data_IF_225179593635
#
_entry.id   IF_225179593635
#
_cell.length_a   1.000
_cell.length_b   1.000
_cell.length_c   1.000
_cell.angle_alpha   90.00
_cell.angle_beta   90.00
_cell.angle_gamma   90.00
#
_symmetry.space_group_name_H-M   'P 1'
#
loop_
_entity.id
_entity.type
_entity.pdbx_description
1 polymer ?
#
# COMPACT_ATOMS: atom_id res chain seq x y z
N UNK A 1 -13.90 12.76 13.99
CA UNK A 1 -13.32 13.94 13.29
C UNK A 1 -12.19 13.15 12.23
N UNK A 2 -12.34 13.90 11.17
CA UNK A 2 -11.66 13.19 10.02
C UNK A 2 -10.51 14.52 9.63
N UNK A 3 -9.03 13.81 9.92
CA UNK A 3 -8.31 14.57 9.72
C UNK A 3 -7.92 15.30 8.74
N UNK A 4 -7.49 16.65 8.61
CA UNK A 4 -7.91 17.85 8.32
C UNK A 4 -6.10 17.60 6.80
N UNK A 5 -5.77 16.65 6.45
CA UNK A 5 -5.09 16.24 5.24
C UNK A 5 -5.70 15.17 4.03
N UNK A 6 -6.67 15.37 3.67
CA UNK A 6 -6.68 14.61 2.08
C UNK A 6 -6.58 15.92 1.13
N UNK A 7 -5.41 15.66 0.67
CA UNK A 7 -5.02 16.35 -0.91
C UNK A 7 -6.33 15.70 -1.65
N UNK A 8 -7.17 16.14 -2.66
CA UNK A 8 -8.22 15.68 -3.04
C UNK A 8 -7.75 15.69 -4.22
N UNK A 9 -7.04 16.11 -5.16
CA UNK A 9 -6.10 15.70 -5.98
C UNK A 9 -4.71 16.43 -6.00
N UNK A 10 -3.62 16.02 -6.93
CA UNK A 10 -2.18 16.53 -7.24
C UNK A 10 -1.84 17.25 -8.15
N UNK A 11 -1.46 18.19 -7.82
CA UNK A 11 -1.41 19.52 -8.58
C UNK A 11 -0.42 18.46 -10.05
N UNK A 12 -0.99 18.96 -11.33
CA UNK A 12 0.06 18.84 -12.09
C UNK A 12 -0.32 18.52 -13.67
N UNK A 13 -0.01 17.80 -14.73
CA UNK A 13 -0.66 17.93 -15.85
C UNK A 13 -1.83 17.31 -15.84
N UNK A 14 -2.88 17.67 -16.83
CA UNK A 14 -3.91 16.51 -16.92
C UNK A 14 -3.71 14.95 -17.39
N UNK A 15 -4.38 14.14 -17.31
CA UNK A 15 -3.86 12.68 -17.79
C UNK A 15 -2.83 11.84 -17.20
N UNK A 16 -1.92 12.44 -16.11
CA UNK A 16 -1.00 11.45 -15.14
C UNK A 16 -1.93 10.21 -14.36
N UNK A 17 -2.11 9.28 -15.04
CA UNK A 17 -3.13 8.68 -14.83
C UNK A 17 -1.84 7.41 -13.98
N UNK A 18 -1.45 7.85 -13.09
CA UNK A 18 -0.98 6.55 -11.98
C UNK A 18 -1.40 5.85 -10.67
N UNK A 19 -2.79 6.35 -10.56
CA UNK A 19 -3.58 6.11 -9.27
C UNK A 19 -3.57 4.74 -9.52
N UNK A 20 -4.30 3.98 -10.70
CA UNK A 20 -4.38 2.68 -10.66
C UNK A 20 -3.91 2.05 -12.29
N UNK A 21 -3.53 1.20 -12.29
CA UNK A 21 -3.32 0.25 -13.41
C UNK A 21 -4.05 0.35 -14.64
N UNK A 22 -3.69 0.12 -15.61
CA UNK A 22 -4.20 0.25 -17.12
C UNK A 22 -5.43 1.16 -17.34
N UNK A 23 -5.13 2.36 -16.35
CA UNK A 23 -5.92 3.88 -16.75
C UNK A 23 -5.20 4.43 -18.21
N UNK A 24 -6.11 4.78 -18.51
CA UNK A 24 -6.29 5.86 -20.12
C UNK A 24 -6.18 7.01 -19.93
N UNK A 25 -6.29 8.26 -20.73
CA UNK A 25 -6.63 8.96 -20.58
C UNK A 25 -7.48 9.34 -21.48
N UNK A 26 -8.83 9.73 -21.30
CA UNK A 26 -10.17 10.40 -21.99
C UNK A 26 -10.66 11.84 -21.24
N UNK A 27 -10.41 12.28 -22.67
CA UNK A 27 -11.07 13.80 -22.40
C UNK A 27 -10.53 14.70 -21.22
N UNK A 28 -9.18 14.34 -21.02
CA UNK A 28 -8.36 15.21 -19.25
C UNK A 28 -8.66 14.60 -18.29
N UNK A 29 -9.20 13.10 -18.26
CA UNK A 29 -9.78 12.59 -16.93
C UNK A 29 -9.49 11.26 -17.59
N UNK A 30 -8.78 10.98 -16.06
CA UNK A 30 -8.42 9.51 -15.62
C UNK A 30 -9.36 8.38 -16.25
N UNK A 31 -9.62 7.60 -16.85
CA UNK A 31 -10.66 6.11 -16.76
C UNK A 31 -9.78 4.83 -16.49
N UNK A 32 -10.33 4.04 -15.68
CA UNK A 32 -10.10 2.49 -15.39
C UNK A 32 -11.56 1.50 -16.00
N UNK A 33 -10.79 0.81 -16.53
CA UNK A 33 -11.55 -0.06 -16.53
C UNK A 33 -11.93 -1.27 -15.99
N UNK A 34 -10.91 -1.51 -14.80
CA UNK A 34 -10.69 -2.28 -13.52
C UNK A 34 -11.80 -1.49 -12.72
N UNK A 35 -12.26 -2.27 -12.15
CA UNK A 35 -13.51 -1.36 -10.91
C UNK A 35 -12.75 -1.66 -9.68
N UNK A 36 -11.80 -0.51 -9.28
CA UNK A 36 -10.91 -0.41 -7.91
C UNK A 36 -12.01 -0.10 -6.84
N UNK A 37 -12.95 -0.37 -6.50
CA UNK A 37 -13.80 -0.02 -5.09
C UNK A 37 -13.51 -1.09 -4.02
N UNK A 38 -13.54 -0.41 -2.55
CA UNK A 38 -13.74 -0.85 -1.23
C UNK A 38 -15.41 -1.66 -1.37
N UNK A 39 -15.65 -2.78 -1.71
CA UNK A 39 -16.96 -3.29 -1.71
C UNK A 39 -17.66 -3.67 -3.41
N UNK A 40 -16.78 -3.49 -4.31
CA UNK A 40 -16.94 -4.54 -5.52
C UNK A 40 -16.80 -5.90 -4.95
N UNK A 41 -18.24 -6.55 -4.88
CA UNK A 41 -17.65 -8.23 -5.23
C UNK A 41 -17.83 -8.39 -6.42
N UNK A 42 -16.47 -9.01 -6.54
CA UNK A 42 -16.23 -9.65 -8.09
C UNK A 42 -16.75 -10.78 -8.21
N UNK A 43 -18.12 -10.32 -9.08
CA UNK A 43 -19.37 -11.69 -9.64
C UNK A 43 -17.59 -11.64 -11.14
N UNK A 44 -17.30 -10.96 -11.45
CA UNK A 44 -15.69 -10.82 -12.72
C UNK A 44 -15.02 -11.57 -11.86
N UNK A 45 -14.38 -12.78 -12.31
CA UNK A 45 -12.90 -13.34 -12.09
C UNK A 45 -12.09 -12.00 -12.11
N UNK A 46 -11.73 -11.55 -11.10
CA UNK A 46 -10.06 -11.32 -11.07
C UNK A 46 -9.18 -11.96 -12.17
N UNK A 47 -8.98 -11.31 -12.94
CA UNK A 47 -7.96 -12.08 -14.12
C UNK A 47 -7.09 -12.49 -12.80
N UNK A 48 -7.09 -14.00 -12.58
CA UNK A 48 -6.06 -14.35 -11.90
C UNK A 48 -5.33 -14.36 -12.48
N UNK A 49 -3.94 -13.56 -11.59
CA UNK A 49 -2.79 -13.14 -11.41
C UNK A 49 -2.14 -14.58 -11.44
N UNK A 50 -1.96 -15.51 -12.68
CA UNK A 50 -1.74 -16.82 -12.91
C UNK A 50 -0.95 -17.19 -12.94
N UNK A 51 -0.47 -17.02 -11.33
CA UNK A 51 0.05 -17.72 -10.36
C UNK A 51 0.17 -17.94 -8.89
N UNK A 52 1.33 -18.65 -8.10
CA UNK A 52 0.97 -19.17 -6.99
C UNK A 52 0.74 -17.80 -6.03
N UNK A 53 -0.15 -18.03 -5.21
CA UNK A 53 -0.10 -16.86 -3.99
C UNK A 53 0.85 -16.91 -3.27
N UNK A 54 1.78 -15.66 -3.23
CA UNK A 54 3.37 -16.04 -2.42
C UNK A 54 3.32 -16.16 -0.70
N UNK A 55 1.91 -16.05 -0.13
CA UNK A 55 2.29 -16.75 0.99
C UNK A 55 1.09 -17.54 1.26
N UNK A 56 -0.17 -18.28 0.58
CA UNK A 56 -1.03 -19.24 0.33
C UNK A 56 -1.19 -19.72 1.98
N UNK A 57 -1.34 -18.64 2.99
CA UNK A 57 -2.54 -18.65 4.03
C UNK A 57 -3.58 -18.27 4.10
N UNK A 58 -4.33 -18.72 3.25
CA UNK A 58 -5.66 -17.90 3.25
C UNK A 58 -5.90 -16.37 3.90
N UNK A 59 -4.88 -15.47 3.74
CA UNK A 59 -5.51 -14.19 4.76
C UNK A 59 -6.50 -13.42 3.88
N UNK A 60 -7.06 -13.66 3.02
CA UNK A 60 -7.69 -12.42 2.46
C UNK A 60 -6.98 -11.82 1.87
N UNK A 61 -5.73 -11.69 1.88
CA UNK A 61 -4.42 -10.74 0.97
C UNK A 61 -4.72 -11.23 -0.21
N UNK A 62 -4.21 -10.75 -1.80
CA UNK A 62 -4.21 -10.73 -2.96
C UNK A 62 -2.72 -10.14 -2.82
N UNK A 63 -1.82 -10.43 -4.08
CA UNK A 63 -0.34 -10.14 -4.40
C UNK A 63 -0.77 -8.70 -4.68
N UNK A 64 -1.98 -8.30 -5.51
CA UNK A 64 -1.90 -6.76 -5.72
C UNK A 64 -1.66 -6.20 -4.57
N UNK A 65 -2.80 -6.56 -3.72
CA UNK A 65 -2.31 -6.04 -2.20
C UNK A 65 -1.14 -5.43 -1.64
N UNK A 66 -0.86 -6.97 -1.59
CA UNK A 66 0.88 -7.19 -0.88
C UNK A 66 1.92 -6.31 -1.37
N UNK A 67 1.71 -6.04 -2.69
CA UNK A 67 2.86 -5.18 -3.92
C UNK A 67 2.31 -3.66 -3.21
N UNK A 68 0.99 -3.10 -2.83
CA UNK A 68 0.59 -2.08 -2.97
C UNK A 68 1.20 -1.49 -1.26
N UNK A 69 1.10 -2.41 -0.87
CA UNK A 69 2.09 -2.12 0.67
C UNK A 69 3.13 -2.60 0.64
N UNK A 70 3.78 -2.70 0.11
CA UNK A 70 5.36 -3.24 -0.24
C UNK A 70 6.15 -1.91 -0.60
N UNK A 71 5.46 -1.85 -1.86
CA UNK A 71 5.86 -0.78 -2.56
C UNK A 71 5.70 0.95 -2.36
N UNK A 72 4.41 1.11 -1.45
CA UNK A 72 3.96 1.97 -1.05
C UNK A 72 5.19 2.36 0.45
N UNK A 73 5.78 1.37 1.30
CA UNK A 73 6.55 1.70 2.23
C UNK A 73 7.87 1.74 1.67
N UNK A 74 8.45 1.37 0.70
CA UNK A 74 9.65 1.18 0.17
C UNK A 74 9.93 2.85 -0.49
N UNK A 75 8.77 3.25 -1.55
CA UNK A 75 8.81 4.40 -2.10
C UNK A 75 9.03 6.09 -0.62
N UNK A 76 8.38 5.58 0.26
CA UNK A 76 8.47 6.58 1.28
C UNK A 76 9.93 6.24 2.16
N UNK A 77 10.38 5.38 2.35
CA UNK A 77 12.03 4.78 3.15
C UNK A 77 13.04 5.60 2.05
N UNK A 78 12.88 5.66 0.65
CA UNK A 78 13.06 6.00 -0.41
C UNK A 78 13.55 7.24 -0.66
N UNK A 79 12.37 8.37 -0.30
CA UNK A 79 12.18 9.88 -0.12
C UNK A 79 13.02 10.09 1.49
N UNK A 80 12.26 9.66 2.52
CA UNK A 80 13.36 10.04 3.73
C UNK A 80 14.42 10.06 3.33
N UNK A 81 15.37 8.92 2.57
CA UNK A 81 16.87 8.14 2.64
C UNK A 81 17.39 9.63 1.87
N UNK A 82 16.57 10.08 0.67
CA UNK A 82 17.39 10.90 0.13
C UNK A 82 17.00 12.30 -0.05
N UNK A 83 16.20 12.66 1.84
CA UNK A 83 16.02 14.26 2.63
C UNK A 83 15.14 14.83 2.01
N UNK A 84 14.19 14.31 1.45
CA UNK A 84 12.86 14.42 0.17
C UNK A 84 11.63 14.51 0.93
N UNK A 85 12.01 13.53 2.44
CA UNK A 85 10.36 13.78 2.95
C UNK A 85 10.45 15.33 3.93
N UNK A 86 9.16 15.93 3.75
CA UNK A 86 9.11 17.02 4.70
C UNK A 86 9.03 16.57 6.06
N UNK A 87 9.55 17.41 7.08
CA UNK A 87 9.33 17.19 8.21
C UNK A 87 8.87 18.15 8.89
N UNK A 88 7.63 18.03 9.88
CA UNK A 88 6.51 18.50 10.54
C UNK A 88 7.53 19.86 11.30
N UNK A 89 8.63 19.35 11.91
CA UNK A 89 9.52 20.66 12.89
C UNK A 89 9.88 21.53 12.12
N UNK A 90 9.92 20.97 10.39
CA UNK A 90 10.35 22.41 9.35
C UNK A 90 11.65 21.93 8.83
N UNK A 91 11.78 22.18 7.42
CA UNK A 91 12.90 21.51 6.55
C UNK A 91 12.53 19.77 6.00
N UNK A 92 13.29 19.54 5.47
CA UNK A 92 13.30 17.62 4.77
C UNK A 92 13.88 16.93 6.41
N UNK A 93 13.44 15.64 6.73
CA UNK A 93 14.18 14.52 7.12
C UNK A 93 15.53 14.60 6.67
N UNK A 94 16.64 14.20 7.69
CA UNK A 94 17.98 14.04 7.24
C UNK A 94 18.07 12.77 5.72
N UNK A 95 19.17 13.01 5.14
CA UNK A 95 19.46 11.74 4.49
C UNK A 95 19.83 10.44 5.47
N UNK A 96 19.65 9.54 4.89
CA UNK A 96 20.29 8.23 5.62
C UNK A 96 20.92 7.65 5.21
N UNK A 97 22.05 7.37 5.72
CA UNK A 97 23.49 6.78 5.52
C UNK A 97 23.18 5.03 4.30
N UNK A 98 22.15 4.35 5.45
CA UNK A 98 22.16 2.91 4.77
C UNK A 98 20.97 2.96 4.75
N UNK A 99 19.64 3.17 4.65
CA UNK A 99 18.27 2.79 4.40
C UNK A 99 17.98 1.60 3.75
N UNK A 100 17.79 0.79 4.48
CA UNK A 100 17.45 -0.92 3.93
C UNK A 100 16.13 -0.62 2.94
N UNK A 101 16.09 -1.70 2.32
CA UNK A 101 15.01 -1.64 1.00
C UNK A 101 14.32 -2.93 2.11
N UNK A 102 13.24 -2.89 2.06
CA UNK A 102 11.80 -4.17 2.75
C UNK A 102 11.76 -4.87 1.18
N UNK A 103 11.13 -6.34 1.92
CA UNK A 103 11.15 -7.38 1.53
C UNK A 103 10.10 -7.63 1.93
N UNK A 104 9.08 -8.31 1.16
CA UNK A 104 7.49 -8.90 2.33
C UNK A 104 7.64 -10.26 2.56
N UNK A 105 7.41 -10.48 3.58
CA UNK A 105 7.32 -11.91 4.27
C UNK A 105 6.10 -12.62 4.79
N UNK A 106 5.86 -13.85 4.63
CA UNK A 106 4.84 -14.24 4.90
C UNK A 106 4.44 -14.59 6.44
N UNK A 107 5.33 -14.78 7.21
CA UNK A 107 4.89 -14.86 8.19
C UNK A 107 4.53 -13.91 9.52
N UNK A 108 5.68 -12.71 8.87
CA UNK A 108 4.73 -11.85 9.48
C UNK A 108 3.61 -11.37 8.84
N UNK A 109 3.31 -11.61 7.66
CA UNK A 109 1.15 -11.56 7.54
C UNK A 109 0.93 -12.06 7.95
N UNK A 110 1.09 -13.53 8.45
CA UNK A 110 0.33 -14.90 9.30
C UNK A 110 0.49 -14.14 10.67
N UNK A 111 1.50 -12.80 11.33
CA UNK A 111 1.09 -12.78 12.68
C UNK A 111 0.39 -11.42 12.53
N UNK A 112 -0.02 -10.12 11.70
CA UNK A 112 -0.44 -9.04 11.44
C UNK A 112 -1.96 -9.66 11.14
N UNK A 113 -2.50 -11.08 10.24
CA UNK A 113 -3.40 -11.42 10.26
C UNK A 113 -4.09 -12.03 11.28
N UNK A 114 -3.11 -12.67 11.88
CA UNK A 114 -4.06 -13.43 13.87
C UNK A 114 -4.97 -12.06 14.98
N UNK A 115 -3.86 -10.92 14.29
CA UNK A 115 -4.26 -9.79 15.51
C UNK A 115 -5.43 -9.20 14.82
N UNK A 116 -5.93 -8.92 13.23
CA UNK A 116 -6.49 -7.92 12.58
C UNK A 116 -8.05 -9.20 12.86
N UNK A 117 -7.71 -10.58 12.77
CA UNK A 117 -9.00 -11.33 12.86
C UNK A 117 -9.53 -11.19 14.10
N UNK A 118 -9.28 -10.67 15.00
CA UNK A 118 -9.16 -10.20 16.60
C UNK A 118 -10.64 -9.17 16.04
N UNK A 119 -10.67 -8.24 15.02
CA UNK A 119 -11.48 -7.10 15.03
C UNK A 119 -11.35 -5.98 15.85
N UNK A 120 -10.24 -5.89 16.64
CA UNK A 120 -10.12 -5.01 17.52
C UNK A 120 -8.72 -4.05 17.08
N UNK A 121 -9.90 -2.40 17.64
CA UNK A 121 -8.72 -1.60 17.11
C UNK A 121 -7.64 -1.17 18.36
N UNK A 122 -6.38 -1.59 17.98
CA UNK A 122 -5.73 -1.45 18.94
C UNK A 122 -4.46 -2.18 18.73
N UNK A 123 -3.28 -2.53 19.60
CA UNK A 123 -2.17 -3.20 19.25
C UNK A 123 -2.18 -4.42 19.75
N UNK A 124 -1.47 -5.53 19.47
CA UNK A 124 -1.25 -6.82 19.84
C UNK A 124 -0.46 -6.72 20.80
N UNK A 125 -0.09 -7.85 21.70
CA UNK A 125 0.85 -8.05 22.49
C UNK A 125 2.31 -7.80 21.31
N UNK A 126 3.92 -7.66 22.32
CA UNK A 126 4.58 -8.36 21.67
C UNK A 126 5.28 -10.07 21.21
N UNK A 127 4.39 -10.75 22.13
CA UNK A 127 4.64 -12.14 22.18
C UNK A 127 4.14 -12.92 20.89
N UNK A 128 3.29 -11.80 20.22
CA UNK A 128 1.89 -12.21 19.29
C UNK A 128 2.57 -11.81 17.98
N UNK A 129 3.84 -11.10 17.85
CA UNK A 129 4.01 -10.78 16.62
C UNK A 129 5.49 -11.56 16.16
N UNK A 130 4.85 -12.67 16.06
CA UNK A 130 6.54 -13.69 15.56
C UNK A 130 6.56 -13.35 13.84
N UNK A 131 8.06 -13.10 13.58
CA UNK A 131 8.72 -12.38 12.42
C UNK A 131 9.06 -11.46 12.32
N UNK A 132 9.29 -10.57 13.51
CA UNK A 132 9.45 -8.70 13.50
C UNK A 132 10.77 -9.05 14.55
#
# INVERSE_FOLDING_TARGET
RIPPMRELWQEGRTCECDAYPDSFCSNGICETTTPVGPGTKTGTKIREVDGPDRCNINSGMTDVVRDIFLNKHNYYRSLVAKGLAKDKFGGNAPKAARMRKMVYDCDVEASALRHAEKCRWGHSNKLERLGL
#
